data_IF_771023132390
#
_entry.id   IF_771023132390
#
_cell.length_a   1.000
_cell.length_b   1.000
_cell.length_c   1.000
_cell.angle_alpha   90.00
_cell.angle_beta   90.00
_cell.angle_gamma   90.00
#
_symmetry.space_group_name_H-M   'P 1'
#
loop_
_entity.id
_entity.type
_entity.pdbx_description
1 polymer ?
#
# COMPACT_ATOMS: atom_id res chain seq x y z
N UNK A 1 -16.67 16.97 -18.44
CA UNK A 1 -17.06 15.62 -18.00
C UNK A 1 -15.54 15.26 -17.55
N UNK A 2 -15.24 14.99 -16.64
CA UNK A 2 -13.95 14.28 -15.61
C UNK A 2 -13.76 13.23 -16.33
N UNK A 3 -13.14 12.17 -16.76
CA UNK A 3 -12.97 11.13 -16.19
C UNK A 3 -12.24 10.79 -15.15
N UNK A 4 -12.99 10.10 -14.29
CA UNK A 4 -12.30 9.59 -12.90
C UNK A 4 -11.24 8.79 -13.59
N UNK A 5 -10.06 8.59 -12.69
CA UNK A 5 -9.14 8.00 -13.48
C UNK A 5 -9.41 6.71 -12.47
N UNK A 6 -9.94 6.05 -13.07
CA UNK A 6 -10.42 4.62 -12.76
C UNK A 6 -8.94 3.32 -12.10
N UNK A 7 -8.95 3.11 -11.08
CA UNK A 7 -8.08 2.59 -9.99
C UNK A 7 -8.43 1.04 -11.15
N UNK A 8 -7.18 0.95 -12.26
CA UNK A 8 -7.12 -0.03 -12.84
C UNK A 8 -6.47 -1.37 -12.27
N UNK A 9 -5.98 -2.70 -12.37
CA UNK A 9 -5.63 -3.78 -11.84
C UNK A 9 -4.00 -3.50 -12.15
N UNK A 10 -3.57 -3.27 -13.10
CA UNK A 10 -2.53 -3.18 -13.29
C UNK A 10 -1.72 -1.62 -12.44
N UNK A 11 -2.44 -0.41 -12.22
CA UNK A 11 -2.09 0.28 -11.18
C UNK A 11 -2.02 -0.43 -10.18
N UNK A 12 -3.22 -1.48 -9.39
CA UNK A 12 -2.78 -1.90 -8.24
C UNK A 12 -2.01 -2.85 -7.99
N UNK A 13 -1.34 -3.34 -9.28
CA UNK A 13 -0.16 -4.63 -9.03
C UNK A 13 0.82 -3.40 -9.04
N UNK A 14 1.13 -2.39 -9.42
CA UNK A 14 2.72 -1.40 -10.10
C UNK A 14 2.65 -0.78 -8.77
N UNK A 15 1.54 -0.57 -8.03
CA UNK A 15 1.44 -0.21 -6.17
C UNK A 15 1.54 -0.94 -5.40
N UNK A 16 1.43 -2.37 -5.64
CA UNK A 16 1.56 -3.48 -4.61
C UNK A 16 3.24 -3.45 -4.48
N UNK A 17 3.86 -3.68 -5.86
CA UNK A 17 5.20 -3.55 -5.81
C UNK A 17 6.10 -2.88 -5.44
N UNK A 18 5.38 -1.65 -5.62
CA UNK A 18 6.73 -0.29 -5.02
C UNK A 18 6.67 -0.40 -3.80
N UNK A 19 5.40 -1.02 -2.79
CA UNK A 19 5.10 -1.56 -1.62
C UNK A 19 6.35 -2.38 -1.22
N UNK A 20 6.28 -3.32 -1.75
CA UNK A 20 6.74 -4.54 -1.45
C UNK A 20 8.08 -3.83 -1.61
N UNK A 21 9.21 -3.38 -2.78
CA UNK A 21 10.05 -3.27 -2.83
C UNK A 21 10.81 -2.55 -1.99
N UNK A 22 10.19 -1.55 -1.30
CA UNK A 22 10.15 -0.41 -0.13
C UNK A 22 10.48 -1.17 1.27
N UNK A 23 9.86 -2.41 0.96
CA UNK A 23 9.38 -3.47 2.37
C UNK A 23 8.67 -3.14 3.25
N UNK A 24 7.52 -2.08 2.71
CA UNK A 24 6.48 -1.76 3.82
C UNK A 24 5.32 -2.82 3.70
N UNK A 25 4.98 -3.71 3.01
CA UNK A 25 4.44 -4.68 2.77
C UNK A 25 5.42 -6.28 2.29
N UNK A 26 4.65 -6.79 3.14
CA UNK A 26 5.27 -8.68 2.41
C UNK A 26 3.89 -9.21 1.25
N UNK A 27 4.03 -9.29 0.40
CA UNK A 27 3.36 -10.23 -0.57
C UNK A 27 3.58 -11.71 -0.55
N UNK A 28 2.49 -12.52 -1.20
CA UNK A 28 2.73 -13.65 -0.99
C UNK A 28 1.45 -13.93 -2.10
N UNK A 29 2.31 -14.99 -2.91
CA UNK A 29 1.35 -15.79 -3.71
C UNK A 29 1.26 -17.34 -3.56
N UNK A 30 0.07 -17.86 -3.28
CA UNK A 30 -0.46 -18.93 -2.73
C UNK A 30 -1.51 -19.44 -3.98
N UNK A 31 -2.15 -20.82 -4.23
CA UNK A 31 -3.02 -21.21 -4.64
C UNK A 31 -3.80 -21.55 -3.24
N UNK A 32 -5.33 -21.09 -3.27
CA UNK A 32 -6.54 -21.61 -2.45
C UNK A 32 -7.47 -22.17 -3.60
N UNK A 33 -7.71 -23.91 -3.56
CA UNK A 33 -9.37 -23.73 -4.14
C UNK A 33 -8.69 -23.90 -5.50
N UNK A 34 -7.62 -24.50 -5.84
CA UNK A 34 -6.65 -24.10 -7.24
C UNK A 34 -7.33 -22.80 -8.24
N UNK A 35 -7.53 -21.74 -7.28
CA UNK A 35 -7.12 -19.73 -7.65
C UNK A 35 -5.79 -19.18 -7.37
N UNK A 36 -4.97 -18.82 -7.96
CA UNK A 36 -4.55 -17.71 -7.21
C UNK A 36 -4.56 -16.64 -6.67
N UNK A 37 -3.87 -16.80 -5.67
CA UNK A 37 -4.79 -15.84 -4.43
C UNK A 37 -3.01 -14.99 -3.88
N UNK A 38 -3.37 -13.74 -3.69
CA UNK A 38 -2.41 -12.44 -3.62
C UNK A 38 -2.79 -12.02 -1.98
N UNK A 39 -1.80 -12.31 -1.44
CA UNK A 39 -1.77 -12.09 -0.07
C UNK A 39 -1.19 -10.77 0.36
N UNK A 40 -1.31 -10.03 1.06
CA UNK A 40 -0.08 -8.83 1.58
C UNK A 40 -0.60 -8.31 2.76
N UNK A 41 0.47 -8.21 3.72
CA UNK A 41 0.74 -8.36 5.13
C UNK A 41 1.71 -7.11 5.37
N UNK A 42 1.28 -5.93 5.85
CA UNK A 42 2.26 -4.70 6.29
C UNK A 42 3.47 -5.50 7.21
N UNK A 43 4.73 -4.83 7.15
CA UNK A 43 5.44 -5.13 8.12
C UNK A 43 5.74 -4.08 8.79
N UNK A 44 6.67 -4.37 10.09
CA UNK A 44 6.78 -3.09 11.10
C UNK A 44 7.21 -2.23 10.10
N UNK A 45 8.38 -1.79 9.42
CA UNK A 45 8.91 -1.11 8.69
C UNK A 45 7.25 0.00 8.10
N UNK A 46 6.82 -0.97 7.30
CA UNK A 46 5.77 0.05 6.75
C UNK A 46 4.88 0.74 7.56
N UNK A 47 4.66 -0.36 9.17
CA UNK A 47 3.33 0.95 10.37
C UNK A 47 4.07 1.83 10.50
N UNK A 48 5.54 1.79 11.07
CA UNK A 48 6.30 2.82 11.47
C UNK A 48 6.10 4.18 10.05
N UNK A 49 5.70 3.60 8.74
CA UNK A 49 6.01 4.90 7.97
C UNK A 49 5.04 5.43 8.50
N UNK A 50 4.07 4.73 8.25
CA UNK A 50 2.41 5.38 8.38
C UNK A 50 2.07 6.15 9.35
N UNK A 51 2.65 5.88 10.49
CA UNK A 51 3.04 6.28 11.69
C UNK A 51 3.21 7.81 11.60
N UNK A 52 4.48 7.95 11.05
CA UNK A 52 5.27 9.01 10.72
C UNK A 52 4.60 9.96 9.59
N UNK A 53 4.25 9.32 8.68
CA UNK A 53 3.32 10.36 7.57
C UNK A 53 2.18 11.10 8.33
N UNK A 54 1.09 10.20 9.28
CA UNK A 54 0.38 10.32 10.33
C UNK A 54 0.69 11.88 11.16
N UNK A 55 2.11 11.65 11.84
CA UNK A 55 2.49 12.85 12.43
C UNK A 55 3.07 14.01 12.21
N UNK A 56 3.35 13.82 10.91
CA UNK A 56 3.78 15.18 9.90
C UNK A 56 2.70 15.96 8.99
N UNK A 57 1.52 15.06 9.08
CA UNK A 57 -0.02 15.68 8.62
C UNK A 57 -0.32 16.55 9.88
N UNK A 58 -0.17 15.63 11.07
CA UNK A 58 -0.70 16.52 11.99
C UNK A 58 0.09 18.05 12.35
N UNK A 59 1.58 17.31 12.20
CA UNK A 59 2.51 18.85 12.46
C UNK A 59 1.99 19.84 11.76
N UNK A 60 1.93 19.11 10.51
CA UNK A 60 1.35 20.36 9.21
C UNK A 60 -0.32 21.36 9.90
N UNK A 61 -0.99 20.76 10.09
CA UNK A 61 -2.35 20.88 10.55
C UNK A 61 -2.36 22.08 11.93
N UNK A 62 -1.12 21.17 12.67
CA UNK A 62 -1.08 22.09 13.96
C UNK A 62 0.74 23.25 14.40
N UNK A 63 0.60 23.92 13.13
CA UNK A 63 1.23 25.29 12.83
C UNK A 63 0.85 26.27 13.12
N UNK A 64 0.40 26.34 14.47
CA UNK A 64 -0.01 27.69 14.32
C UNK A 64 1.37 28.66 14.93
#
# INVERSE_FOLDING_TARGET
MGEVEGVSLAGIAGQIRKLEDAGYIKVEKMFVDRKPKTFCKITGKGRKSVRNLITSLENLVNLD
#
